data_IF_210763901086
#
_entry.id   IF_210763901086
#
_cell.length_a   1.000
_cell.length_b   1.000
_cell.length_c   1.000
_cell.angle_alpha   90.00
_cell.angle_beta   90.00
_cell.angle_gamma   90.00
#
_symmetry.space_group_name_H-M   'P 1'
#
loop_
_entity.id
_entity.type
_entity.pdbx_description
1 polymer ?
#
# COMPACT_ATOMS: atom_id res chain seq x y z
N UNK A 1 18.89 -0.24 17.08
CA UNK A 1 17.71 0.76 16.92
C UNK A 1 17.04 0.27 15.66
N UNK A 2 16.66 -0.24 15.16
CA UNK A 2 16.35 -0.53 13.69
C UNK A 2 14.00 -0.90 13.98
N UNK A 3 13.69 -0.58 14.98
CA UNK A 3 12.47 -1.13 14.77
C UNK A 3 11.44 -0.41 13.98
N UNK A 4 11.68 0.53 13.31
CA UNK A 4 10.78 1.23 11.99
C UNK A 4 11.19 1.17 10.88
N UNK A 5 12.04 -0.08 10.67
CA UNK A 5 12.18 0.00 8.77
C UNK A 5 11.39 -0.86 8.64
N UNK A 6 10.70 -2.01 9.07
CA UNK A 6 9.52 -2.33 8.61
C UNK A 6 8.24 -1.35 7.90
N UNK A 7 7.92 -0.34 8.76
CA UNK A 7 7.22 0.34 8.50
C UNK A 7 7.65 1.29 6.92
N UNK A 8 8.90 1.67 6.56
CA UNK A 8 9.17 2.99 6.01
C UNK A 8 9.85 1.61 4.94
N UNK A 9 10.24 0.80 5.30
CA UNK A 9 11.20 -0.40 3.96
C UNK A 9 10.05 -1.51 3.65
N UNK A 10 8.67 -1.49 3.87
CA UNK A 10 8.09 -4.01 3.71
C UNK A 10 8.38 -4.07 2.96
N UNK A 11 8.73 -5.00 2.47
CA UNK A 11 8.47 -6.07 1.62
C UNK A 11 7.30 -6.48 1.13
N UNK A 12 6.61 -6.27 2.09
CA UNK A 12 5.46 -6.53 1.12
C UNK A 12 4.06 -5.29 2.23
N UNK A 13 2.38 -5.27 1.62
CA UNK A 13 1.74 -4.26 2.32
C UNK A 13 0.43 -4.80 1.89
N UNK A 14 -0.32 -5.00 3.13
CA UNK A 14 -2.05 -5.93 2.58
C UNK A 14 -3.03 -3.68 3.30
N UNK A 15 -3.81 -4.13 2.25
CA UNK A 15 -4.80 -2.70 1.95
C UNK A 15 -5.98 -3.30 1.99
N UNK A 16 -6.15 -3.34 3.64
CA UNK A 16 -7.38 -3.91 4.27
C UNK A 16 -8.58 -2.41 3.81
N UNK A 17 -9.51 -2.88 3.27
CA UNK A 17 -10.80 -2.09 2.96
C UNK A 17 -10.36 -1.26 1.13
N UNK A 18 -9.33 -1.90 0.30
CA UNK A 18 -8.90 -1.77 -0.62
C UNK A 18 -10.52 -1.64 -1.69
N UNK A 19 -10.80 -0.67 -2.82
CA UNK A 19 -11.82 -0.72 -3.21
C UNK A 19 -11.29 -0.66 -4.83
N UNK A 20 -12.55 -1.12 -5.81
CA UNK A 20 -11.75 -0.79 -7.01
C UNK A 20 -12.81 0.54 -7.53
N UNK A 21 -13.53 1.36 -6.40
CA UNK A 21 -14.69 2.63 -6.93
C UNK A 21 -13.64 4.15 -6.00
N UNK A 22 -13.61 4.82 -7.51
CA UNK A 22 -13.32 5.84 -7.56
C UNK A 22 -13.69 7.19 -6.30
N UNK A 23 -13.25 7.93 -5.85
CA UNK A 23 -13.29 8.27 -4.42
C UNK A 23 -13.56 7.40 -2.81
N UNK A 24 -13.31 6.50 -3.21
CA UNK A 24 -12.96 5.32 -1.70
C UNK A 24 -11.56 5.82 -1.56
N UNK A 25 -11.68 5.70 -0.02
CA UNK A 25 -10.06 6.26 0.44
C UNK A 25 -9.44 4.45 -0.36
N UNK A 26 -9.73 3.43 -0.03
CA UNK A 26 -9.09 2.27 -0.39
C UNK A 26 -8.75 2.10 -1.65
N UNK A 27 -9.80 2.68 -2.61
CA UNK A 27 -9.13 3.33 -3.85
C UNK A 27 -7.83 4.30 -4.18
N UNK A 28 -8.00 5.35 -3.90
CA UNK A 28 -6.71 6.73 -3.32
C UNK A 28 -5.54 5.45 -2.80
N UNK A 29 -5.68 4.70 -2.14
CA UNK A 29 -4.42 4.14 -1.48
C UNK A 29 -3.85 3.37 -2.47
N UNK A 30 -4.42 2.05 -2.98
CA UNK A 30 -4.13 1.42 -3.53
C UNK A 30 -3.58 1.99 -5.06
N UNK A 31 -4.36 2.83 -5.59
CA UNK A 31 -3.87 3.84 -6.68
C UNK A 31 -2.76 4.24 -6.78
N UNK A 32 -1.69 5.42 -5.56
CA UNK A 32 -0.99 5.14 -5.08
C UNK A 32 0.62 4.63 -4.90
N UNK A 33 -0.03 3.68 -4.42
CA UNK A 33 1.28 2.21 -4.22
C UNK A 33 1.16 1.79 -5.60
N UNK A 34 0.44 2.13 -6.28
CA UNK A 34 0.51 1.45 -8.19
C UNK A 34 1.67 2.29 -8.96
N UNK A 35 1.11 3.77 -8.53
CA UNK A 35 1.25 4.98 -9.43
C UNK A 35 2.65 5.07 -9.41
N UNK A 36 3.41 5.36 -7.91
CA UNK A 36 4.29 5.60 -7.74
C UNK A 36 4.80 4.37 -7.43
N UNK A 37 5.37 2.87 -7.84
CA UNK A 37 6.33 2.04 -8.13
C UNK A 37 6.25 1.39 -6.91
N UNK A 38 5.82 1.47 -5.54
CA UNK A 38 5.79 0.54 -5.06
C UNK A 38 6.33 -1.20 -5.28
N UNK A 39 7.78 -1.17 -5.08
CA UNK A 39 8.37 -2.24 -5.54
C UNK A 39 8.11 -3.71 -4.97
N UNK A 40 7.27 -3.64 -3.56
CA UNK A 40 7.20 -4.67 -2.78
C UNK A 40 5.61 -5.50 -3.05
N UNK A 41 5.45 -6.78 -2.99
CA UNK A 41 3.89 -7.03 -2.80
C UNK A 41 3.15 -6.36 -2.42
N UNK A 42 1.81 -6.43 -2.88
CA UNK A 42 0.57 -5.67 -2.36
C UNK A 42 -0.28 -6.82 -2.17
N UNK A 43 -1.09 -6.91 -1.47
CA UNK A 43 -2.51 -7.55 -1.25
C UNK A 43 -3.45 -6.68 -0.61
N UNK A 44 -5.09 -6.81 -1.65
CA UNK A 44 -6.29 -6.36 -1.59
C UNK A 44 -6.95 -7.16 -0.64
#
# INVERSE_FOLDING_TARGET
MDNVKALFKPRSVAVIGASGKPGKIGYAIMKNLIEYGYEGKIYA
#
